data_IF_408290209447
#
_entry.id   IF_408290209447
#
_cell.length_a   1.000
_cell.length_b   1.000
_cell.length_c   1.000
_cell.angle_alpha   90.00
_cell.angle_beta   90.00
_cell.angle_gamma   90.00
#
_symmetry.space_group_name_H-M   'P 1'
#
loop_
_entity.id
_entity.type
_entity.pdbx_description
1 polymer ?
#
# COMPACT_ATOMS: atom_id res chain seq x y z
N UNK A 1 -62.75 46.91 -30.89
CA UNK A 1 -61.97 46.30 -31.93
C UNK A 1 -60.69 46.28 -31.53
N UNK A 2 -60.17 47.00 -29.80
CA UNK A 2 -58.94 47.03 -28.90
C UNK A 2 -58.56 46.20 -28.14
N UNK A 3 -59.54 45.85 -27.33
CA UNK A 3 -59.32 44.84 -26.02
C UNK A 3 -59.18 43.64 -26.80
N UNK A 4 -59.66 42.88 -27.79
CA UNK A 4 -58.74 41.44 -28.20
C UNK A 4 -57.38 41.66 -28.24
N UNK A 5 -56.82 42.67 -28.95
CA UNK A 5 -55.27 42.72 -29.62
C UNK A 5 -54.34 42.88 -28.02
N UNK A 6 -54.91 43.32 -26.86
CA UNK A 6 -54.17 43.67 -25.89
C UNK A 6 -53.90 42.23 -25.11
N UNK A 7 -54.70 41.58 -25.17
CA UNK A 7 -54.22 40.12 -24.22
C UNK A 7 -53.68 38.98 -25.25
N UNK A 8 -53.93 39.08 -26.59
CA UNK A 8 -53.09 38.08 -27.41
C UNK A 8 -51.51 38.95 -27.46
N UNK A 9 -50.99 39.91 -27.60
CA UNK A 9 -50.00 40.63 -26.95
C UNK A 9 -49.33 39.80 -25.99
N UNK A 10 -50.28 40.11 -24.73
CA UNK A 10 -49.58 39.72 -23.27
C UNK A 10 -49.50 38.11 -22.98
N UNK A 11 -50.25 37.33 -23.86
CA UNK A 11 -49.86 35.75 -24.54
C UNK A 11 -48.84 35.70 -24.74
N UNK A 12 -48.41 36.29 -26.04
CA UNK A 12 -47.57 36.31 -27.03
C UNK A 12 -46.13 36.42 -26.77
N UNK A 13 -46.27 37.73 -25.64
CA UNK A 13 -45.20 37.88 -24.81
C UNK A 13 -44.68 36.96 -23.52
N UNK A 14 -45.42 36.50 -22.49
CA UNK A 14 -45.50 35.08 -21.92
C UNK A 14 -44.54 33.80 -22.82
N UNK A 15 -44.88 33.42 -24.18
CA UNK A 15 -44.31 32.52 -24.63
C UNK A 15 -43.18 32.71 -25.10
N UNK A 16 -42.85 34.33 -25.79
CA UNK A 16 -41.85 34.67 -25.78
C UNK A 16 -40.70 34.44 -24.46
N UNK A 17 -41.15 35.06 -23.40
CA UNK A 17 -40.51 34.78 -22.20
C UNK A 17 -40.08 33.24 -21.96
N UNK A 18 -40.97 32.67 -21.85
CA UNK A 18 -40.65 31.07 -21.56
C UNK A 18 -40.05 30.42 -22.58
N UNK A 19 -39.50 30.67 -23.74
CA UNK A 19 -38.78 30.22 -24.54
C UNK A 19 -37.28 30.81 -24.40
N UNK A 20 -37.19 32.22 -24.19
CA UNK A 20 -35.96 33.14 -23.96
C UNK A 20 -35.31 32.04 -23.26
N UNK A 21 -36.07 32.27 -21.71
CA UNK A 21 -35.97 31.97 -20.35
C UNK A 21 -35.24 30.09 -20.57
N UNK A 22 -36.07 29.26 -20.91
CA UNK A 22 -35.90 27.94 -21.42
C UNK A 22 -34.67 27.91 -22.14
N UNK A 23 -34.49 28.55 -23.17
CA UNK A 23 -33.24 28.87 -24.14
C UNK A 23 -32.07 29.30 -23.25
N UNK A 24 -32.13 30.04 -22.44
CA UNK A 24 -31.17 30.58 -21.38
C UNK A 24 -30.88 29.46 -20.60
N UNK A 25 -31.91 29.11 -19.85
CA UNK A 25 -31.76 27.70 -19.00
C UNK A 25 -30.82 26.54 -19.89
N UNK A 26 -31.14 25.87 -20.89
CA UNK A 26 -30.73 25.29 -21.58
C UNK A 26 -28.77 25.33 -21.81
N UNK A 27 -28.69 26.83 -22.66
CA UNK A 27 -27.34 27.37 -22.73
C UNK A 27 -26.39 27.22 -21.16
N UNK A 28 -27.22 27.65 -20.15
CA UNK A 28 -26.78 27.37 -18.52
C UNK A 28 -26.19 25.76 -18.35
N UNK A 29 -27.59 24.92 -19.32
CA UNK A 29 -26.68 23.54 -18.59
C UNK A 29 -26.24 22.68 -19.88
N UNK A 30 -25.78 23.60 -20.60
CA UNK A 30 -24.65 23.21 -21.93
C UNK A 30 -23.35 24.11 -21.50
N UNK A 31 -22.91 25.05 -21.34
CA UNK A 31 -22.12 25.61 -20.19
C UNK A 31 -22.36 24.41 -19.26
N UNK A 32 -22.50 23.93 -18.41
CA UNK A 32 -22.63 23.31 -17.03
C UNK A 32 -22.08 22.40 -17.66
N UNK A 33 -22.51 21.41 -18.80
CA UNK A 33 -22.23 20.42 -19.47
C UNK A 33 -20.45 20.18 -19.91
N UNK A 34 -20.27 21.81 -20.51
CA UNK A 34 -18.94 22.07 -21.21
C UNK A 34 -17.91 22.03 -20.09
N UNK A 35 -18.44 22.66 -18.80
CA UNK A 35 -18.06 23.13 -18.06
C UNK A 35 -17.31 22.50 -16.92
N UNK A 36 -18.31 21.26 -16.99
CA UNK A 36 -18.05 20.20 -16.08
C UNK A 36 -17.17 19.06 -16.36
N UNK A 37 -17.21 19.13 -18.05
CA UNK A 37 -15.52 18.54 -18.56
C UNK A 37 -14.70 19.47 -18.49
N UNK A 38 -14.65 20.52 -18.46
CA UNK A 38 -13.50 21.43 -17.97
C UNK A 38 -13.20 21.97 -16.41
N UNK A 39 -13.36 21.14 -15.70
CA UNK A 39 -13.03 21.18 -14.48
C UNK A 39 -10.94 20.82 -14.32
N UNK A 40 -10.89 22.57 -14.95
CA UNK A 40 -9.09 22.05 -15.19
C UNK A 40 -8.16 21.52 -13.58
N UNK A 41 -8.24 20.34 -13.97
CA UNK A 41 -7.01 19.73 -12.80
C UNK A 41 -5.94 19.89 -13.51
N UNK A 42 -5.53 20.67 -12.85
CA UNK A 42 -3.94 20.91 -13.40
C UNK A 42 -2.98 19.52 -13.45
N UNK A 43 -3.43 18.30 -14.01
CA UNK A 43 -2.65 17.74 -14.36
C UNK A 43 -1.80 17.73 -15.82
N UNK A 44 -0.63 17.83 -15.58
CA UNK A 44 0.38 18.43 -16.87
C UNK A 44 0.69 17.70 -17.45
N UNK A 45 -0.31 17.44 -18.42
CA UNK A 45 -0.04 16.38 -19.98
C UNK A 45 0.83 16.78 -20.24
N UNK A 46 1.84 16.56 -19.69
CA UNK A 46 3.63 16.54 -20.43
C UNK A 46 3.40 14.82 -21.19
N UNK A 47 3.21 14.65 -22.48
CA UNK A 47 3.47 13.56 -23.25
C UNK A 47 5.30 13.82 -23.30
N UNK A 48 5.30 13.06 -21.64
CA UNK A 48 7.11 13.37 -21.34
C UNK A 48 7.63 12.03 -22.18
N UNK A 49 8.26 12.66 -23.20
CA UNK A 49 9.64 11.36 -23.66
C UNK A 49 10.20 10.69 -22.79
N UNK A 50 9.70 9.52 -22.69
CA UNK A 50 10.58 9.06 -21.73
C UNK A 50 11.50 9.05 -20.45
N UNK A 51 12.87 9.46 -21.79
CA UNK A 51 13.76 9.70 -21.65
C UNK A 51 13.86 10.97 -20.71
N UNK A 52 13.41 12.06 -20.47
CA UNK A 52 12.81 13.29 -19.30
C UNK A 52 12.99 12.74 -17.53
N UNK A 53 12.73 11.53 -17.63
CA UNK A 53 12.10 10.94 -16.29
C UNK A 53 13.26 10.53 -15.39
N UNK A 54 14.19 11.60 -14.16
CA UNK A 54 14.78 11.70 -13.47
C UNK A 54 14.24 10.55 -12.31
N UNK A 55 15.29 10.13 -11.67
CA UNK A 55 15.70 9.03 -10.71
C UNK A 55 15.37 10.19 -9.43
N UNK A 56 13.98 9.40 -8.63
CA UNK A 56 13.95 9.94 -7.19
C UNK A 56 14.11 8.80 -6.37
N UNK A 57 12.88 8.97 -5.09
CA UNK A 57 12.36 8.23 -4.03
C UNK A 57 12.01 6.90 -4.81
N UNK A 58 11.99 5.68 -4.11
CA UNK A 58 11.53 4.29 -4.42
C UNK A 58 9.89 4.68 -5.39
N UNK A 59 9.10 5.19 -3.81
CA UNK A 59 7.57 5.09 -4.60
C UNK A 59 7.53 6.25 -5.37
N UNK A 60 8.10 7.43 -5.90
CA UNK A 60 8.06 8.06 -7.19
C UNK A 60 8.52 7.01 -8.33
N UNK A 61 9.73 6.81 -8.01
CA UNK A 61 10.15 5.36 -9.33
C UNK A 61 8.95 4.30 -9.51
N UNK A 62 8.67 3.61 -8.38
CA UNK A 62 7.44 2.54 -8.59
C UNK A 62 6.47 3.17 -9.40
N UNK A 63 5.52 4.51 -8.95
CA UNK A 63 4.40 5.66 -9.64
C UNK A 63 4.89 6.03 -11.28
N UNK A 64 5.90 6.10 -11.73
CA UNK A 64 6.11 6.41 -12.96
C UNK A 64 6.70 5.06 -13.75
N UNK A 65 7.77 3.98 -13.27
CA UNK A 65 7.47 2.35 -13.90
C UNK A 65 6.04 2.22 -13.97
N UNK A 66 5.14 2.53 -13.11
CA UNK A 66 4.11 2.10 -13.34
C UNK A 66 3.31 2.65 -14.21
N UNK A 67 3.20 3.88 -14.49
CA UNK A 67 2.51 5.04 -15.27
C UNK A 67 2.49 4.32 -16.48
N UNK A 68 4.18 4.16 -16.93
CA UNK A 68 4.92 3.73 -18.12
C UNK A 68 4.41 2.88 -19.00
N UNK A 69 4.30 1.45 -17.82
CA UNK A 69 3.55 0.22 -18.51
C UNK A 69 2.31 0.33 -18.50
N UNK A 70 1.53 0.98 -17.70
CA UNK A 70 0.07 1.01 -17.87
C UNK A 70 -0.31 1.81 -19.72
N UNK A 71 0.55 3.15 -19.33
CA UNK A 71 0.12 4.27 -20.75
C UNK A 71 0.78 2.84 -22.43
N UNK A 72 1.90 2.35 -22.08
CA UNK A 72 2.46 1.67 -23.14
C UNK A 72 2.07 0.39 -23.80
N UNK A 73 2.23 -0.44 -22.77
CA UNK A 73 1.53 -2.00 -23.17
C UNK A 73 0.17 -2.23 -22.42
N UNK A 74 -0.32 -1.17 -21.79
CA UNK A 74 -2.01 -1.59 -20.98
C UNK A 74 -1.78 -2.47 -19.92
N UNK A 75 -1.26 -2.25 -19.68
CA UNK A 75 -0.71 -3.13 -18.10
C UNK A 75 -1.60 -3.55 -17.49
N UNK A 76 -2.01 -3.94 -16.76
CA UNK A 76 -2.96 -4.23 -15.48
C UNK A 76 -2.45 -3.92 -14.41
N UNK A 77 -3.12 -3.44 -13.20
CA UNK A 77 -2.82 -2.88 -12.51
C UNK A 77 -2.04 -4.02 -11.58
N UNK A 78 -2.34 -5.54 -11.97
CA UNK A 78 -1.91 -6.75 -11.21
C UNK A 78 -0.78 -7.07 -11.79
N UNK A 79 -0.72 -7.17 -12.94
CA UNK A 79 0.65 -7.20 -13.93
C UNK A 79 1.58 -6.24 -13.66
N UNK A 80 1.32 -4.50 -13.39
CA UNK A 80 2.51 -3.74 -13.08
C UNK A 80 2.87 -3.94 -11.64
N UNK A 81 2.56 -3.85 -11.04
CA UNK A 81 2.17 -4.25 -9.38
C UNK A 81 3.72 -5.90 -9.35
N UNK A 82 3.14 -6.59 -10.12
CA UNK A 82 3.88 -8.03 -9.71
C UNK A 82 5.48 -8.10 -10.72
N UNK A 83 5.47 -7.30 -11.64
CA UNK A 83 6.92 -6.75 -11.83
C UNK A 83 7.66 -5.73 -11.27
N UNK A 84 6.88 -5.10 -10.47
CA UNK A 84 7.56 -3.86 -9.64
C UNK A 84 8.01 -4.86 -8.14
N UNK A 85 7.41 -5.69 -7.59
CA UNK A 85 7.73 -6.67 -6.99
C UNK A 85 9.46 -7.89 -6.97
N UNK A 86 9.48 -7.94 -8.62
CA UNK A 86 10.85 -8.35 -8.70
C UNK A 86 11.99 -7.07 -9.28
N UNK A 87 11.57 -6.26 -9.42
CA UNK A 87 12.60 -4.68 -9.50
C UNK A 87 12.86 -4.36 -8.11
N UNK A 88 11.90 -4.29 -7.30
CA UNK A 88 12.43 -3.99 -6.07
C UNK A 88 13.23 -4.77 -4.76
N UNK A 89 13.27 -6.25 -5.52
CA UNK A 89 14.41 -6.94 -4.76
C UNK A 89 15.70 -6.92 -5.38
N UNK A 90 15.85 -7.08 -6.57
CA UNK A 90 16.91 -6.56 -7.72
C UNK A 90 17.62 -4.92 -7.70
N UNK A 91 16.88 -4.00 -7.25
CA UNK A 91 17.27 -2.61 -7.36
C UNK A 91 17.19 -1.55 -6.09
N UNK A 92 15.67 -2.33 -5.54
CA UNK A 92 15.13 -1.16 -4.60
C UNK A 92 14.53 0.10 -5.45
N UNK A 93 13.97 -0.47 -6.82
CA UNK A 93 13.48 0.32 -7.96
C UNK A 93 14.55 1.55 -7.60
N UNK A 94 16.46 1.52 -7.85
CA UNK A 94 16.66 2.35 -7.90
C UNK A 94 17.19 2.22 -9.40
N UNK A 95 17.20 3.18 -9.94
CA UNK A 95 18.41 3.03 -11.22
C UNK A 95 19.52 3.56 -11.20
N UNK A 96 20.09 3.73 -9.84
CA UNK A 96 21.64 3.87 -9.48
C UNK A 96 22.19 2.97 -8.25
N UNK A 97 21.34 1.39 -8.68
CA UNK A 97 21.38 0.73 -7.89
C UNK A 97 22.31 -0.43 -8.27
N UNK A 98 23.98 -0.37 -7.66
CA UNK A 98 25.06 -1.25 -8.37
C UNK A 98 25.25 -2.44 -7.70
N UNK A 99 25.27 -4.03 -7.75
CA UNK A 99 25.75 -5.15 -6.77
C UNK A 99 27.21 -5.11 -7.00
N UNK A 100 27.74 -4.43 -5.62
CA UNK A 100 29.03 -4.81 -5.49
C UNK A 100 30.11 -5.85 -5.77
N UNK A 101 29.62 -6.77 -5.90
CA UNK A 101 30.08 -8.26 -6.33
C UNK A 101 30.65 -8.44 -7.94
N UNK A 102 29.05 -8.23 -8.54
CA UNK A 102 28.86 -8.65 -9.90
C UNK A 102 28.86 -7.19 -11.28
N UNK A 103 29.15 -6.25 -9.93
CA UNK A 103 28.66 -4.93 -10.94
C UNK A 103 27.81 -4.91 -11.98
N UNK A 104 26.37 -5.51 -11.54
CA UNK A 104 24.93 -5.34 -12.46
C UNK A 104 24.54 -4.32 -11.38
N UNK A 105 23.85 -3.50 -12.66
CA UNK A 105 23.70 -2.08 -12.55
C UNK A 105 21.94 -1.92 -12.98
N UNK A 106 21.21 -1.03 -12.00
CA UNK A 106 19.90 -0.42 -12.91
C UNK A 106 18.80 -1.31 -12.12
N UNK A 107 17.66 -1.09 -12.22
CA UNK A 107 16.16 -1.44 -12.30
C UNK A 107 16.67 -2.59 -12.44
N UNK A 108 16.77 -3.49 -13.45
CA UNK A 108 16.92 -5.58 -13.69
C UNK A 108 18.26 -5.87 -13.32
N UNK A 109 19.35 -5.16 -12.87
CA UNK A 109 20.27 -5.19 -12.57
C UNK A 109 21.41 -6.10 -13.86
N UNK A 110 20.94 -5.30 -14.78
CA UNK A 110 21.81 -5.36 -15.89
C UNK A 110 23.28 -5.72 -15.74
N UNK A 111 23.73 -6.80 -16.76
CA UNK A 111 25.32 -7.24 -16.28
C UNK A 111 25.59 -7.76 -17.80
N UNK A 112 26.90 -7.61 -18.13
CA UNK A 112 27.79 -8.23 -19.62
C UNK A 112 27.06 -7.17 -20.42
N UNK A 113 27.07 -7.77 -21.96
CA UNK A 113 27.03 -7.54 -23.53
C UNK A 113 24.93 -6.87 -22.73
N UNK A 114 24.28 -6.68 -21.69
CA UNK A 114 22.82 -6.25 -21.36
C UNK A 114 23.37 -5.02 -20.90
N UNK A 115 24.59 -4.83 -20.15
CA UNK A 115 24.92 -3.46 -19.40
C UNK A 115 25.34 -2.40 -20.51
N UNK A 116 26.35 -3.71 -21.34
CA UNK A 116 27.48 -2.11 -22.24
C UNK A 116 26.18 -1.54 -23.27
N UNK A 117 24.74 -2.26 -24.04
CA UNK A 117 23.72 -1.68 -24.75
C UNK A 117 22.62 -0.55 -23.68
N UNK A 118 23.15 -1.31 -22.84
CA UNK A 118 22.16 0.47 -21.92
C UNK A 118 23.30 1.83 -21.49
N UNK A 119 24.24 1.52 -21.55
CA UNK A 119 25.28 2.27 -21.61
C UNK A 119 25.18 3.05 -23.04
N UNK A 120 25.93 2.42 -24.28
CA UNK A 120 25.31 2.77 -25.66
C UNK A 120 24.28 3.51 -25.79
N UNK A 121 23.03 3.24 -25.02
CA UNK A 121 21.59 3.84 -25.49
C UNK A 121 22.29 4.86 -24.68
N UNK A 122 22.45 5.51 -23.54
CA UNK A 122 22.48 6.14 -22.28
C UNK A 122 23.51 7.31 -23.20
N UNK A 123 24.47 6.75 -23.75
CA UNK A 123 25.29 7.79 -24.71
C UNK A 123 24.47 8.28 -25.70
N UNK A 124 23.84 7.80 -26.54
CA UNK A 124 23.14 8.08 -27.47
C UNK A 124 22.29 8.97 -27.34
N UNK A 125 21.21 8.71 -26.00
CA UNK A 125 20.08 10.08 -25.54
C UNK A 125 21.00 11.25 -24.61
N UNK A 126 22.19 11.12 -24.50
CA UNK A 126 22.97 11.96 -23.85
C UNK A 126 22.64 12.52 -22.30
N UNK A 127 22.32 11.17 -22.13
CA UNK A 127 22.21 11.00 -20.85
C UNK A 127 22.48 10.29 -19.22
N UNK A 128 22.89 10.54 -18.54
CA UNK A 128 23.68 9.15 -17.65
C UNK A 128 22.68 7.80 -17.67
N UNK A 129 23.40 6.92 -17.55
CA UNK A 129 22.94 5.37 -17.29
C UNK A 129 21.96 5.33 -16.70
N UNK A 130 22.21 5.56 -15.49
CA UNK A 130 21.38 6.25 -13.85
C UNK A 130 20.11 6.54 -14.16
N UNK A 131 19.51 7.38 -15.53
CA UNK A 131 18.67 8.26 -15.63
C UNK A 131 17.31 7.22 -15.87
N UNK A 132 15.83 7.03 -15.09
CA UNK A 132 15.26 6.18 -14.91
C UNK A 132 14.66 6.28 -16.47
N UNK A 133 14.28 7.29 -17.34
CA UNK A 133 13.76 7.25 -18.58
C UNK A 133 14.56 6.28 -19.36
N UNK A 134 15.70 6.51 -19.08
CA UNK A 134 17.00 5.86 -20.47
C UNK A 134 16.70 4.23 -20.03
N UNK A 135 16.42 3.72 -18.59
CA UNK A 135 16.71 2.44 -18.35
C UNK A 135 15.03 1.95 -18.78
N UNK A 136 14.21 2.64 -18.73
CA UNK A 136 12.46 2.40 -19.29
C UNK A 136 13.05 1.94 -20.58
N UNK A 137 13.72 2.82 -21.40
CA UNK A 137 13.52 2.86 -23.01
C UNK A 137 14.72 1.65 -23.48
N UNK A 138 15.45 1.12 -22.21
CA UNK A 138 16.70 0.09 -22.79
C UNK A 138 15.36 -1.16 -22.24
N UNK A 139 14.55 -1.14 -21.32
CA UNK A 139 13.59 -2.28 -20.90
C UNK A 139 13.03 -2.73 -22.08
N UNK A 140 12.03 -1.61 -22.96
CA UNK A 140 11.30 -1.66 -24.24
C UNK A 140 12.02 -2.18 -25.06
N UNK A 141 13.24 -2.12 -25.34
CA UNK A 141 14.11 -2.35 -25.95
C UNK A 141 14.16 -3.71 -26.14
N UNK A 142 14.63 -4.13 -25.29
CA UNK A 142 14.49 -5.53 -24.31
C UNK A 142 12.89 -6.35 -24.69
N UNK A 143 12.36 -5.92 -25.00
CA UNK A 143 10.71 -6.38 -25.06
C UNK A 143 10.19 -6.53 -25.95
N UNK A 144 11.23 -5.94 -27.11
CA UNK A 144 10.75 -5.34 -28.53
C UNK A 144 11.93 -6.61 -29.48
N UNK A 145 12.64 -7.30 -28.74
CA UNK A 145 13.73 -7.69 -29.26
C UNK A 145 12.84 -9.45 -29.46
N UNK A 146 13.81 -10.15 -30.05
CA UNK A 146 12.80 -11.47 -30.66
C UNK A 146 12.91 -12.64 -29.36
N UNK A 147 14.12 -12.30 -28.22
CA UNK A 147 14.02 -13.24 -27.18
C UNK A 147 12.80 -13.11 -26.11
N UNK A 148 12.61 -11.58 -25.90
CA UNK A 148 11.74 -11.28 -24.88
C UNK A 148 10.41 -10.76 -25.13
N UNK A 149 9.93 -10.65 -26.30
CA UNK A 149 8.64 -10.38 -27.14
C UNK A 149 7.63 -10.99 -26.64
N UNK A 150 7.88 -12.11 -26.10
CA UNK A 150 6.37 -12.94 -25.28
C UNK A 150 6.45 -12.13 -24.32
N UNK A 151 7.51 -12.12 -23.36
CA UNK A 151 7.24 -11.42 -21.93
C UNK A 151 5.78 -10.16 -21.66
N UNK A 152 5.40 -9.14 -22.77
CA UNK A 152 4.75 -8.74 -23.20
C UNK A 152 3.37 -9.06 -22.83
N UNK A 153 3.20 -10.36 -22.61
CA UNK A 153 1.80 -10.91 -22.23
C UNK A 153 1.96 -10.79 -20.99
N UNK A 154 2.77 -11.31 -20.06
CA UNK A 154 2.58 -10.76 -18.49
C UNK A 154 1.95 -9.55 -18.59
N UNK A 155 2.07 -8.18 -19.04
CA UNK A 155 1.54 -6.81 -18.65
C UNK A 155 -0.25 -7.45 -18.85
N UNK A 156 -0.87 -8.64 -19.38
CA UNK A 156 -2.37 -8.88 -19.65
C UNK A 156 -2.31 -9.60 -17.97
N UNK A 157 -2.00 -10.18 -17.40
CA UNK A 157 -2.44 -10.69 -16.45
C UNK A 157 -2.80 -9.97 -15.04
N UNK A 158 -3.57 -11.06 -14.73
CA UNK A 158 -4.66 -10.49 -13.49
C UNK A 158 -4.46 -10.83 -11.74
N UNK A 159 -3.27 -11.72 -12.27
CA UNK A 159 -2.55 -12.25 -10.92
C UNK A 159 -1.36 -11.72 -10.86
N UNK A 160 -1.57 -11.35 -9.69
CA UNK A 160 -0.09 -10.31 -9.15
C UNK A 160 1.12 -11.52 -9.54
N UNK A 161 1.14 -13.08 -8.22
CA UNK A 161 1.82 -13.47 -8.10
C UNK A 161 2.13 -14.34 -9.66
N UNK A 162 1.40 -14.67 -10.35
CA UNK A 162 1.73 -15.22 -11.41
C UNK A 162 2.38 -14.29 -12.41
N UNK A 163 2.14 -12.90 -12.72
CA UNK A 163 2.40 -12.00 -13.36
C UNK A 163 4.15 -11.77 -12.44
N UNK A 164 4.84 -11.47 -11.13
CA UNK A 164 5.96 -11.81 -10.44
C UNK A 164 6.64 -12.46 -11.08
N UNK A 165 5.75 -14.01 -10.64
CA UNK A 165 6.70 -15.48 -11.25
C UNK A 165 6.85 -15.18 -12.65
N UNK A 166 6.05 -15.20 -13.35
CA UNK A 166 6.43 -15.64 -15.06
C UNK A 166 7.87 -14.29 -15.77
N UNK A 167 7.71 -13.27 -14.94
CA UNK A 167 8.21 -12.08 -15.08
C UNK A 167 10.30 -12.30 -14.55
N UNK A 168 9.91 -12.70 -13.40
CA UNK A 168 11.71 -13.71 -12.77
C UNK A 168 12.09 -14.67 -13.31
N UNK A 169 10.96 -15.40 -14.10
CA UNK A 169 11.58 -16.88 -14.62
C UNK A 169 11.89 -16.51 -16.54
N UNK A 170 11.01 -15.25 -16.47
CA UNK A 170 10.93 -15.11 -18.69
C UNK A 170 12.13 -14.14 -18.73
N UNK A 171 12.13 -12.72 -17.60
CA UNK A 171 12.46 -11.45 -18.37
C UNK A 171 14.38 -11.72 -17.22
N UNK A 172 14.09 -11.99 -16.23
CA UNK A 172 15.19 -12.42 -15.34
C UNK A 172 16.34 -13.26 -15.53
N UNK A 173 15.28 -14.53 -16.42
CA UNK A 173 16.04 -15.55 -16.80
C UNK A 173 16.32 -16.67 -15.78
N UNK A 174 15.39 -16.31 -13.89
CA UNK A 174 15.65 -17.39 -13.09
C UNK A 174 16.01 -18.51 -12.92
N UNK A 175 14.93 -19.29 -14.15
CA UNK A 175 14.20 -21.01 -14.19
C UNK A 175 15.33 -21.81 -13.78
N UNK A 176 16.87 -21.48 -14.14
CA UNK A 176 17.71 -22.69 -13.62
C UNK A 176 18.37 -22.37 -11.91
N UNK A 177 18.13 -20.57 -11.42
CA UNK A 177 18.45 -20.65 -10.07
C UNK A 177 17.72 -20.85 -8.93
N UNK A 178 17.13 -21.22 -8.47
CA UNK A 178 16.44 -21.53 -7.35
C UNK A 178 15.92 -21.09 -6.54
N UNK A 179 17.37 -21.39 -6.02
CA UNK A 179 17.91 -20.72 -4.65
C UNK A 179 17.76 -19.26 -4.75
N UNK A 180 17.67 -18.05 -5.56
CA UNK A 180 17.82 -17.34 -6.06
C UNK A 180 16.53 -16.82 -6.57
N UNK A 181 15.22 -17.28 -6.35
CA UNK A 181 13.75 -16.92 -6.64
C UNK A 181 13.30 -16.14 -5.89
N UNK A 182 13.09 -16.21 -4.38
CA UNK A 182 12.61 -15.31 -2.82
C UNK A 182 11.54 -14.84 -3.79
N UNK A 183 10.72 -16.02 -4.16
CA UNK A 183 9.37 -15.66 -4.53
C UNK A 183 8.54 -15.24 -3.43
N UNK A 184 8.42 -15.69 -2.17
CA UNK A 184 7.71 -15.18 -1.10
C UNK A 184 7.86 -13.46 -0.56
N UNK A 185 9.35 -12.96 -0.88
CA UNK A 185 9.67 -11.91 -0.61
C UNK A 185 9.24 -10.59 -1.91
N UNK A 186 9.43 -11.00 -2.89
CA UNK A 186 8.96 -10.56 -4.37
C UNK A 186 7.09 -10.61 -4.59
N UNK A 187 6.49 -11.30 -3.96
CA UNK A 187 5.64 -11.35 -4.11
C UNK A 187 5.17 -10.55 -2.83
N UNK A 188 5.73 -10.57 -1.55
CA UNK A 188 5.52 -9.36 -0.50
C UNK A 188 5.55 -7.97 -1.03
N UNK A 189 6.50 -7.75 -1.79
CA UNK A 189 6.43 -6.75 -2.73
C UNK A 189 6.29 -6.41 -3.51
N UNK A 190 5.24 -7.23 -4.57
CA UNK A 190 4.51 -6.88 -5.53
C UNK A 190 2.73 -6.59 -4.98
N UNK A 191 2.62 -7.18 -3.86
CA UNK A 191 1.30 -7.02 -2.67
C UNK A 191 1.33 -5.88 -2.32
N UNK A 192 2.23 -5.09 -1.76
CA UNK A 192 2.49 -3.97 -1.32
C UNK A 192 2.26 -3.05 -2.54
N UNK A 193 3.33 -3.05 -3.96
CA UNK A 193 2.48 -2.19 -5.22
C UNK A 193 1.22 -2.16 -5.15
N UNK A 194 0.72 -3.73 -5.30
CA UNK A 194 -0.67 -3.51 -5.86
C UNK A 194 -1.59 -2.51 -5.29
N UNK A 195 -1.52 -2.63 -3.91
CA UNK A 195 -1.82 -1.89 -2.45
C UNK A 195 -2.22 -0.28 -3.13
N UNK A 196 -0.78 -0.03 -3.00
CA UNK A 196 -0.07 1.39 -3.46
C UNK A 196 -0.93 1.79 -5.16
N UNK A 197 -0.37 1.48 -5.88
CA UNK A 197 -0.88 2.05 -7.04
C UNK A 197 -2.25 1.33 -8.02
N UNK A 198 -2.40 0.26 -7.77
CA UNK A 198 -3.89 -0.55 -8.04
C UNK A 198 -5.14 0.31 -8.16
N UNK A 199 -4.96 0.74 -6.22
CA UNK A 199 -6.59 1.39 -6.05
C UNK A 199 -6.81 2.72 -6.73
N UNK A 200 -6.49 3.16 -7.91
CA UNK A 200 -6.19 4.58 -8.40
C UNK A 200 -6.98 4.16 -9.65
N UNK A 201 -7.59 2.89 -10.49
CA UNK A 201 -7.59 2.76 -11.73
C UNK A 201 -9.14 2.42 -11.82
N UNK A 202 -9.95 3.09 -12.43
CA UNK A 202 -11.60 2.88 -12.68
C UNK A 202 -12.25 1.58 -13.43
N UNK A 203 -10.72 0.37 -13.67
CA UNK A 203 -11.22 -1.09 -13.77
C UNK A 203 -11.69 -1.74 -12.26
N UNK A 204 -10.88 -0.84 -11.39
CA UNK A 204 -11.23 -1.59 -9.73
C UNK A 204 -12.60 -0.99 -9.20
N UNK A 205 -13.04 -0.17 -10.49
CA UNK A 205 -14.65 0.48 -9.75
C UNK A 205 -15.76 0.25 -9.48
N UNK A 206 -15.58 -0.77 -8.82
CA UNK A 206 -16.92 -1.88 -7.97
C UNK A 206 -17.09 -1.60 -6.12
N UNK A 207 -16.20 -1.24 -5.71
CA UNK A 207 -16.94 -1.29 -4.38
C UNK A 207 -15.55 -0.20 -3.56
N UNK A 208 -15.25 1.20 -3.72
CA UNK A 208 -14.40 1.88 -3.13
C UNK A 208 -15.06 3.52 -3.24
N UNK A 209 -16.28 3.58 -4.27
CA UNK A 209 -16.59 4.82 -3.91
C UNK A 209 -17.57 5.38 -3.05
N UNK A 210 -17.19 5.05 -1.96
CA UNK A 210 -17.95 5.77 -0.52
C UNK A 210 -17.08 6.51 0.53
N UNK A 211 -15.95 6.32 0.45
CA UNK A 211 -14.68 6.30 1.77
C UNK A 211 -13.72 7.85 1.29
N UNK A 212 -14.01 9.04 0.54
CA UNK A 212 -13.22 10.17 0.67
C UNK A 212 -14.49 11.68 0.35
N UNK A 213 -15.01 11.75 1.45
CA UNK A 213 -15.10 12.95 2.11
C UNK A 213 -16.15 13.05 3.17
N UNK A 214 -15.61 13.21 4.05
CA UNK A 214 -15.84 13.39 5.30
C UNK A 214 -14.63 13.44 6.68
N UNK A 215 -14.78 14.73 7.13
CA UNK A 215 -13.97 15.21 7.84
C UNK A 215 -13.21 14.30 9.33
N UNK A 216 -12.01 14.70 9.49
CA UNK A 216 -11.14 14.08 10.50
C UNK A 216 -11.48 14.69 11.58
N UNK A 217 -13.40 14.69 12.29
CA UNK A 217 -13.71 14.85 13.76
C UNK A 217 -14.87 13.89 13.89
N UNK A 218 -14.97 13.05 13.96
CA UNK A 218 -15.88 12.14 14.49
C UNK A 218 -15.15 10.88 15.47
N UNK A 219 -14.68 11.19 16.87
CA UNK A 219 -14.46 10.28 17.71
C UNK A 219 -15.59 9.36 17.92
N UNK A 220 -15.83 7.63 17.59
CA UNK A 220 -16.57 7.03 18.03
C UNK A 220 -17.54 7.29 19.28
N UNK A 221 -18.52 7.56 18.71
CA UNK A 221 -19.54 7.34 19.86
C UNK A 221 -20.43 6.10 19.52
N UNK A 222 -19.61 5.07 20.27
CA UNK A 222 -20.39 4.09 21.20
C UNK A 222 -20.39 3.51 22.63
N UNK A 223 -21.05 3.21 23.19
CA UNK A 223 -21.30 3.44 24.79
C UNK A 223 -21.04 1.63 25.07
N UNK A 224 -19.69 1.68 25.41
CA UNK A 224 -19.58 0.43 26.85
C UNK A 224 -18.57 1.95 27.60
N UNK A 225 -19.06 1.86 28.96
CA UNK A 225 -18.71 2.80 29.92
C UNK A 225 -17.19 2.00 30.19
N UNK A 226 -17.26 0.64 30.15
CA UNK A 226 -15.24 0.03 30.57
C UNK A 226 -14.81 -0.28 29.58
N UNK A 227 -14.63 0.06 28.31
CA UNK A 227 -13.72 -0.54 27.52
C UNK A 227 -12.47 1.21 26.80
N UNK A 228 -11.57 1.12 27.43
CA UNK A 228 -10.57 2.53 27.45
C UNK A 228 -9.93 2.26 25.90
N UNK A 229 -10.85 1.11 24.69
CA UNK A 229 -9.62 1.34 23.40
C UNK A 229 -9.02 2.59 22.94
N UNK A 230 -9.87 3.73 23.03
CA UNK A 230 -8.61 4.88 22.99
C UNK A 230 -7.47 5.43 23.35
N UNK A 231 -7.50 5.00 24.54
CA UNK A 231 -6.10 4.93 25.39
C UNK A 231 -4.95 3.98 24.62
N UNK A 232 -5.77 2.49 23.68
CA UNK A 232 -4.52 2.05 23.21
C UNK A 232 -4.13 2.90 22.40
N UNK A 233 -4.94 2.77 21.60
CA UNK A 233 -4.62 3.29 20.04
C UNK A 233 -4.01 4.77 20.53
N UNK A 234 -3.96 5.96 21.19
CA UNK A 234 -3.47 6.70 21.59
C UNK A 234 -1.67 6.73 21.85
N UNK A 235 -1.69 5.88 22.54
CA UNK A 235 -0.30 5.26 22.83
C UNK A 235 0.08 4.68 21.77
N UNK A 236 -0.22 3.54 21.33
CA UNK A 236 0.81 3.21 20.26
C UNK A 236 0.51 4.27 19.00
N UNK A 237 -0.33 5.22 18.95
CA UNK A 237 0.06 5.85 17.95
C UNK A 237 1.30 7.41 18.06
N UNK A 238 1.94 7.59 19.53
CA UNK A 238 2.42 8.39 20.16
C UNK A 238 3.87 7.59 20.14
N UNK A 239 4.15 6.26 19.83
CA UNK A 239 5.42 5.33 19.14
C UNK A 239 5.79 5.47 17.94
N UNK A 240 4.78 5.76 17.07
CA UNK A 240 4.69 5.77 15.36
C UNK A 240 6.30 6.69 14.94
N UNK A 241 7.48 5.58 14.39
CA UNK A 241 8.55 5.67 13.59
C UNK A 241 10.09 6.05 15.12
N UNK A 242 9.26 5.11 15.93
CA UNK A 242 10.06 4.90 16.70
C UNK A 242 10.02 3.47 16.78
N UNK A 243 11.58 2.90 17.66
CA UNK A 243 12.10 1.72 17.52
C UNK A 243 12.59 1.26 16.55
N UNK A 244 13.78 0.21 16.21
CA UNK A 244 14.11 -0.68 15.12
C UNK A 244 13.83 -2.39 15.71
N UNK A 245 13.44 -3.05 14.62
CA UNK A 245 12.62 -4.16 14.91
C UNK A 245 13.75 -5.21 15.31
N UNK A 246 13.54 -5.75 16.03
CA UNK A 246 14.58 -7.19 16.45
C UNK A 246 14.18 -8.19 17.50
N UNK A 247 13.86 -9.30 17.11
CA UNK A 247 13.38 -10.38 17.36
C UNK A 247 13.79 -10.52 19.37
N UNK A 248 14.76 -9.94 19.96
CA UNK A 248 15.32 -9.79 21.13
C UNK A 248 14.49 -8.73 22.03
N UNK A 249 13.46 -8.84 22.57
CA UNK A 249 12.71 -7.89 23.03
C UNK A 249 12.31 -7.90 24.41
N UNK A 250 12.29 -7.34 25.79
CA UNK A 250 12.93 -5.77 25.27
C UNK A 250 14.64 -5.85 24.89
N UNK A 251 14.94 -5.29 24.00
CA UNK A 251 16.48 -4.99 23.96
C UNK A 251 17.59 -4.44 24.88
N UNK A 252 18.56 -4.47 24.74
CA UNK A 252 19.79 -3.86 26.06
C UNK A 252 19.12 -2.75 26.25
N UNK A 253 18.90 -1.91 24.70
CA UNK A 253 19.50 -0.16 24.49
C UNK A 253 17.36 -0.02 24.80
N UNK A 254 16.53 -0.86 24.88
CA UNK A 254 15.56 0.07 24.90
C UNK A 254 15.06 0.36 26.26
N UNK A 255 16.29 0.50 27.53
CA UNK A 255 16.11 0.69 28.41
C UNK A 255 14.88 0.16 29.44
N UNK A 256 15.16 0.39 30.70
CA UNK A 256 14.88 -0.31 31.82
C UNK A 256 13.47 -0.07 32.19
N UNK A 257 12.76 1.37 31.91
CA UNK A 257 11.46 2.16 32.39
C UNK A 257 11.00 1.60 31.07
N UNK A 258 10.00 1.11 30.84
CA UNK A 258 9.06 0.46 29.97
C UNK A 258 7.83 0.60 29.84
N UNK A 259 7.84 2.01 30.44
CA UNK A 259 6.70 2.96 30.69
C UNK A 259 7.11 4.42 29.80
N UNK A 260 8.60 4.42 29.42
CA UNK A 260 9.41 5.37 28.79
C UNK A 260 10.18 5.15 27.83
N UNK A 261 10.03 3.67 26.97
CA UNK A 261 11.42 3.54 26.86
C UNK A 261 12.36 4.33 25.57
N UNK A 262 13.59 3.78 25.07
CA UNK A 262 14.36 4.63 24.31
C UNK A 262 13.62 4.53 22.88
N UNK A 263 13.60 5.92 22.30
CA UNK A 263 12.73 5.81 20.42
C UNK A 263 13.57 5.23 20.02
N UNK A 264 14.99 4.91 20.27
CA UNK A 264 15.99 4.36 19.12
C UNK A 264 16.49 3.36 19.49
N UNK A 265 15.50 2.12 20.59
CA UNK A 265 16.03 1.03 21.29
C UNK A 265 14.87 0.10 20.33
N UNK A 266 15.44 -1.07 20.56
CA UNK A 266 14.92 -2.56 19.83
C UNK A 266 13.97 -3.07 20.48
N UNK A 267 12.61 -3.50 19.42
CA UNK A 267 12.00 -4.79 20.07
C UNK A 267 11.20 -5.31 18.36
N UNK A 268 10.30 -6.54 18.97
CA UNK A 268 9.91 -7.11 17.63
C UNK A 268 8.23 -6.70 18.16
N UNK A 269 6.86 -6.77 17.02
CA UNK A 269 5.80 -7.06 16.97
C UNK A 269 5.10 -6.88 17.81
N UNK A 270 5.53 -8.25 19.02
CA UNK A 270 4.80 -8.41 20.44
C UNK A 270 5.17 -7.72 21.54
N UNK A 271 6.38 -7.42 21.62
CA UNK A 271 6.71 -5.85 22.84
C UNK A 271 6.25 -5.30 22.55
N UNK A 272 6.02 -4.61 20.84
CA UNK A 272 5.51 -3.41 20.48
C UNK A 272 3.74 -3.26 21.48
N UNK A 273 3.20 -4.06 21.20
CA UNK A 273 2.30 -4.52 22.02
C UNK A 273 2.00 -4.29 23.38
N UNK A 274 3.01 -4.93 23.73
CA UNK A 274 3.45 -4.81 25.34
C UNK A 274 3.53 -3.27 25.79
N UNK A 275 4.12 -2.77 25.08
CA UNK A 275 4.55 -1.39 25.56
C UNK A 275 3.29 -0.62 25.29
N UNK A 276 2.61 -0.56 24.36
CA UNK A 276 1.38 0.33 24.16
C UNK A 276 0.06 -0.13 25.55
N UNK A 277 0.27 -1.09 25.43
CA UNK A 277 -0.67 -2.10 26.64
C UNK A 277 -0.07 -1.83 27.83
N UNK A 278 1.15 -1.72 28.66
CA UNK A 278 1.85 -1.26 29.62
C UNK A 278 1.55 0.51 29.31
N UNK A 279 1.35 1.23 28.79
CA UNK A 279 1.64 1.86 29.01
C UNK A 279 -0.07 3.19 29.11
N UNK A 280 -0.64 2.31 28.37
CA UNK A 280 -2.26 2.35 28.79
C UNK A 280 -2.68 1.92 29.83
N UNK A 281 -2.04 1.56 30.73
CA UNK A 281 -2.73 0.94 31.55
C UNK A 281 -2.85 -0.49 32.24
N UNK A 282 -2.59 -1.61 30.95
CA UNK A 282 -3.67 -3.02 30.68
C UNK A 282 -1.98 -3.80 31.58
N UNK A 283 -2.74 -5.05 31.64
CA UNK A 283 -2.53 -6.12 32.32
C UNK A 283 -1.38 -6.63 31.04
N UNK A 284 0.22 -6.62 31.62
CA UNK A 284 0.98 -7.48 30.74
C UNK A 284 1.89 -8.23 31.61
N UNK A 285 2.01 -9.83 31.28
CA UNK A 285 3.42 -10.39 31.63
C UNK A 285 4.84 -9.32 32.05
N UNK A 286 5.62 -9.79 33.34
CA UNK A 286 6.64 -9.01 33.40
C UNK A 286 7.30 -8.80 32.37
N UNK A 287 8.42 -7.94 32.26
CA UNK A 287 9.79 -7.74 31.26
C UNK A 287 9.14 -8.38 30.27
N UNK A 288 8.15 -8.16 29.15
CA UNK A 288 7.96 -8.36 27.91
C UNK A 288 7.86 -9.74 27.74
N UNK A 289 7.48 -10.58 28.88
CA UNK A 289 7.56 -12.06 28.91
C UNK A 289 6.79 -12.91 28.10
N UNK A 290 5.67 -12.48 26.82
CA UNK A 290 5.29 -12.76 25.82
C UNK A 290 6.17 -12.90 24.62
N UNK A 291 5.73 -13.53 23.79
CA UNK A 291 5.59 -13.10 22.30
C UNK A 291 3.87 -14.16 21.82
N UNK A 292 3.93 -13.99 20.54
CA UNK A 292 2.80 -14.19 19.45
C UNK A 292 1.76 -15.12 19.71
N UNK A 293 3.01 -16.25 19.97
CA UNK A 293 2.64 -17.93 20.28
C UNK A 293 1.35 -17.62 21.52
N UNK A 294 2.72 -17.20 22.54
CA UNK A 294 2.13 -17.15 24.21
C UNK A 294 0.91 -16.02 24.56
N UNK A 295 0.57 -15.01 23.50
CA UNK A 295 -0.11 -13.92 23.55
C UNK A 295 -1.64 -14.75 23.14
N UNK A 296 -1.72 -15.78 22.09
CA UNK A 296 -2.74 -16.33 21.01
C UNK A 296 -3.28 -17.59 22.25
N UNK A 297 -2.27 -18.26 22.53
CA UNK A 297 -2.58 -19.14 24.12
C UNK A 297 -3.11 -18.93 25.09
N UNK A 298 -2.91 -17.22 25.58
CA UNK A 298 -3.65 -16.66 26.69
C UNK A 298 -5.39 -15.97 26.03
N UNK A 299 -5.18 -15.50 24.95
CA UNK A 299 -6.68 -15.15 24.57
C UNK A 299 -7.75 -16.29 24.70
N UNK A 300 -6.84 -17.31 24.49
CA UNK A 300 -7.93 -18.64 23.39
C UNK A 300 -8.18 -19.21 25.11
N UNK A 301 -7.30 -19.10 26.57
CA UNK A 301 -7.04 -20.05 27.13
C UNK A 301 -7.35 -19.53 28.86
N UNK A 302 -6.18 -19.51 29.23
CA UNK A 302 -6.06 -18.59 30.41
C UNK A 302 -6.76 -17.13 31.19
N UNK A 303 -6.76 -16.42 30.21
CA UNK A 303 -7.81 -15.13 30.35
C UNK A 303 -6.63 -14.06 31.10
N UNK A 304 -5.50 -14.25 31.35
CA UNK A 304 -4.45 -13.07 32.18
C UNK A 304 -4.35 -11.85 31.87
N UNK A 305 -3.90 -11.98 30.43
CA UNK A 305 -3.53 -10.12 29.85
C UNK A 305 -4.68 -10.58 28.31
N UNK A 306 -5.07 -11.23 28.08
CA UNK A 306 -5.54 -11.26 26.48
C UNK A 306 -6.91 -12.40 26.97
N UNK A 307 -8.43 -11.47 26.19
CA UNK A 307 -9.30 -12.32 26.04
C UNK A 307 -9.74 -12.56 24.72
N UNK A 308 -10.27 -13.64 23.70
CA UNK A 308 -10.47 -13.88 22.76
C UNK A 308 -12.02 -13.34 22.67
N UNK A 309 -12.20 -12.59 21.51
CA UNK A 309 -13.57 -12.41 20.95
C UNK A 309 -13.65 -12.57 19.60
N UNK A 310 -14.79 -12.12 19.68
CA UNK A 310 -15.31 -12.49 17.98
C UNK A 310 -15.01 -11.36 16.88
N UNK A 311 -15.47 -11.59 15.70
CA UNK A 311 -15.04 -10.35 14.86
C UNK A 311 -15.94 -9.58 14.94
N UNK A 312 -16.90 -9.36 15.25
CA UNK A 312 -18.09 -8.60 15.58
C UNK A 312 -17.89 -8.12 16.42
N UNK A 313 -17.37 -8.18 17.61
CA UNK A 313 -17.14 -7.47 18.29
C UNK A 313 -15.87 -6.83 18.33
N UNK A 314 -14.83 -7.16 17.86
CA UNK A 314 -13.31 -6.47 17.46
C UNK A 314 -13.37 -4.77 17.06
N UNK A 315 -12.87 -4.31 17.73
CA UNK A 315 -12.77 -3.10 17.55
C UNK A 315 -11.36 -2.48 17.95
N UNK A 316 -11.30 -0.87 17.81
CA UNK A 316 -10.40 -0.33 18.05
C UNK A 316 -9.49 -0.35 19.31
N UNK A 317 -8.37 -0.61 19.33
CA UNK A 317 -7.39 -0.72 20.67
C UNK A 317 -7.87 -2.17 21.00
N UNK A 318 -8.42 -3.31 19.99
CA UNK A 318 -8.53 -4.88 20.24
C UNK A 318 -6.95 -5.10 19.37
N UNK A 319 -6.67 -6.28 19.64
CA UNK A 319 -5.71 -6.72 19.19
C UNK A 319 -5.29 -7.86 18.77
N UNK A 320 -4.81 -8.11 17.23
CA UNK A 320 -5.00 -9.38 15.82
C UNK A 320 -3.40 -9.97 16.54
N UNK A 321 -3.36 -10.76 16.48
CA UNK A 321 -2.32 -12.15 16.55
C UNK A 321 -2.81 -13.55 15.38
N UNK A 322 -1.77 -13.20 14.59
CA UNK A 322 -1.53 -14.72 13.92
C UNK A 322 -0.59 -15.52 14.01
N UNK A 323 -0.53 -16.53 13.97
CA UNK A 323 0.60 -17.71 14.27
C UNK A 323 0.60 -18.81 12.81
N UNK A 324 1.53 -19.17 12.16
CA UNK A 324 1.93 -20.26 12.01
C UNK A 324 2.54 -21.19 12.86
N UNK A 325 1.96 -22.99 12.79
CA UNK A 325 2.79 -23.50 13.89
C UNK A 325 2.76 -22.74 15.37
N UNK A 326 3.48 -22.50 16.09
CA UNK A 326 3.91 -22.23 17.27
C UNK A 326 3.99 -20.82 17.49
N UNK A 327 4.14 -19.90 16.22
CA UNK A 327 3.98 -18.65 16.20
C UNK A 327 5.48 -17.79 16.85
N UNK A 328 6.09 -18.68 16.84
CA UNK A 328 7.73 -18.14 17.24
C UNK A 328 8.21 -17.18 16.29
N UNK A 329 9.42 -16.31 16.08
CA UNK A 329 9.85 -15.68 15.09
C UNK A 329 9.02 -15.16 14.00
N UNK A 330 9.58 -15.40 12.41
CA UNK A 330 8.90 -14.97 11.63
C UNK A 330 7.61 -16.03 11.20
N UNK A 331 7.11 -16.91 11.67
CA UNK A 331 5.51 -17.43 12.22
C UNK A 331 4.83 -16.79 13.05
N UNK A 332 4.94 -15.90 13.56
CA UNK A 332 3.98 -15.06 14.58
C UNK A 332 4.40 -13.70 14.22
N UNK A 333 3.24 -12.96 13.72
CA UNK A 333 2.61 -12.08 14.05
C UNK A 333 1.55 -10.83 15.10
N UNK A 334 1.80 -9.96 15.13
CA UNK A 334 0.58 -9.21 15.64
C UNK A 334 1.16 -7.79 15.80
N UNK A 335 -0.56 -7.24 15.93
CA UNK A 335 -1.28 -5.45 15.78
C UNK A 335 -2.12 -5.56 16.83
N UNK A 336 -2.09 -4.04 17.18
CA UNK A 336 -3.35 -3.29 17.25
C UNK A 336 -4.06 -2.76 16.22
N UNK A 337 -5.46 -3.09 16.81
CA UNK A 337 -6.62 -2.23 15.46
C UNK A 337 -6.75 -1.43 15.97
N UNK A 338 -7.27 -0.62 14.66
CA UNK A 338 -7.27 1.03 14.60
C UNK A 338 -8.58 1.38 14.14
N UNK A 339 -9.44 0.65 14.02
CA UNK A 339 -11.21 0.79 13.74
C UNK A 339 -11.61 -0.56 13.92
N UNK A 340 -12.75 -0.97 13.79
CA UNK A 340 -13.57 -2.08 13.68
C UNK A 340 -13.19 -2.83 12.99
N UNK A 341 -13.45 -4.33 13.01
CA UNK A 341 -12.70 -5.47 12.71
C UNK A 341 -13.42 -5.28 10.86
N UNK A 342 -13.09 -5.38 9.59
CA UNK A 342 -13.31 -5.17 8.31
C UNK A 342 -12.68 -6.80 7.39
N UNK A 343 -12.04 -7.57 8.34
CA UNK A 343 -11.04 -8.83 7.38
C UNK A 343 -9.59 -8.23 7.23
N UNK A 344 -9.14 -8.25 6.20
CA UNK A 344 -8.24 -7.60 5.31
C UNK A 344 -8.02 -6.16 5.22
N UNK A 345 -9.10 -5.43 5.63
CA UNK A 345 -9.37 -3.88 5.26
C UNK A 345 -8.82 -2.93 6.55
N UNK A 346 -8.93 -4.18 7.87
CA UNK A 346 -8.54 -3.11 8.97
C UNK A 346 -7.64 -2.70 9.02
N UNK A 347 -7.70 -1.38 9.25
CA UNK A 347 -6.85 -0.48 9.88
C UNK A 347 -5.92 -0.97 10.73
N UNK A 348 -4.69 -1.22 11.49
CA UNK A 348 -3.94 -1.55 12.03
C UNK A 348 -2.57 -0.84 12.64
N UNK A 349 -2.16 -0.39 13.93
CA UNK A 349 -0.81 0.05 14.20
C UNK A 349 -0.33 -1.58 14.68
N UNK A 350 0.96 -1.31 14.13
CA UNK A 350 2.42 -2.49 14.16
C UNK A 350 3.75 -1.67 14.17
N UNK A 351 4.23 -3.09 14.57
CA UNK A 351 5.96 -3.13 14.33
C UNK A 351 6.33 -4.05 14.04
N UNK A 352 7.05 -4.30 12.92
CA UNK A 352 7.03 -5.10 11.54
C UNK A 352 6.55 -5.05 10.69
N UNK A 353 6.60 -6.12 9.77
CA UNK A 353 5.13 -6.37 8.80
C UNK A 353 5.69 -5.64 7.20
N UNK A 354 5.19 -4.36 7.73
CA UNK A 354 5.66 -3.48 6.46
C UNK A 354 7.02 -2.55 6.39
N UNK A 355 7.30 -2.66 7.52
CA UNK A 355 8.53 -1.43 7.75
C UNK A 355 9.62 -2.07 9.23
N UNK A 356 10.76 -1.41 9.47
CA UNK A 356 11.43 -1.81 10.55
C UNK A 356 11.31 -0.75 11.68
N UNK A 357 10.47 -0.21 11.84
CA UNK A 357 9.60 0.92 13.10
C UNK A 357 8.18 0.94 13.03
N UNK A 358 7.42 1.17 14.45
CA UNK A 358 6.19 1.50 14.54
C UNK A 358 5.78 2.11 13.57
N UNK A 359 4.02 1.46 12.51
CA UNK A 359 3.93 2.20 11.49
C UNK A 359 2.62 1.85 11.84
N UNK A 360 1.73 2.53 10.64
CA UNK A 360 0.34 2.00 10.02
C UNK A 360 0.23 0.92 8.59
N UNK A 361 -0.99 0.11 8.59
CA UNK A 361 -0.95 -0.47 7.60
C UNK A 361 -2.28 -1.23 7.51
N UNK A 362 -2.90 -2.13 6.71
CA UNK A 362 -3.93 -3.05 6.80
C UNK A 362 -3.29 -4.29 7.49
N UNK A 363 -4.82 -5.31 8.06
CA UNK A 363 -4.51 -6.24 8.01
C UNK A 363 -4.16 -7.26 7.18
N UNK A 364 -4.33 -6.70 5.92
CA UNK A 364 -4.25 -7.98 4.81
C UNK A 364 -2.64 -7.45 4.19
N UNK A 365 -2.60 -6.62 4.66
CA UNK A 365 -0.87 -6.13 4.05
C UNK A 365 0.12 -6.83 4.74
N UNK A 366 -0.12 -6.19 6.12
CA UNK A 366 0.53 -6.72 7.38
C UNK A 366 1.07 -7.73 7.66
N UNK A 367 -0.26 -8.99 7.41
CA UNK A 367 0.06 -9.90 7.97
C UNK A 367 0.12 -11.02 6.72
N UNK A 368 0.11 -10.65 5.69
CA UNK A 368 0.01 -11.26 4.16
C UNK A 368 0.49 -12.73 3.91
N UNK A 369 2.18 -12.83 4.64
CA UNK A 369 2.85 -13.78 4.39
C UNK A 369 2.16 -15.09 5.81
N UNK A 370 1.55 -14.36 6.70
CA UNK A 370 0.97 -15.47 7.45
C UNK A 370 -0.50 -15.59 7.25
N UNK A 371 -1.14 -15.30 6.12
CA UNK A 371 -2.45 -15.47 5.70
C UNK A 371 -3.03 -17.10 5.33
N UNK A 372 -2.13 -17.54 4.54
CA UNK A 372 -2.50 -18.91 4.10
C UNK A 372 -1.85 -20.12 5.61
N UNK A 373 -3.08 -20.74 5.46
CA UNK A 373 -3.15 -21.85 6.97
C UNK A 373 -2.86 -21.28 7.87
N UNK A 374 -3.17 -20.29 8.88
CA UNK A 374 -3.02 -19.63 9.61
C UNK A 374 -4.10 -19.21 10.80
N UNK A 375 -3.84 -19.44 11.54
CA UNK A 375 -4.84 -19.28 13.21
C UNK A 375 -4.83 -17.20 13.58
N UNK A 376 -6.13 -17.34 13.11
CA UNK A 376 -6.02 -15.81 13.33
C UNK A 376 -6.88 -15.55 14.73
N UNK A 377 -6.52 -14.57 15.69
CA UNK A 377 -6.88 -14.35 16.86
C UNK A 377 -6.88 -12.89 16.98
N UNK A 378 -8.19 -12.70 17.39
CA UNK A 378 -8.63 -11.44 17.86
C UNK A 378 -9.09 -11.15 19.24
N UNK A 379 -8.16 -10.31 20.39
CA UNK A 379 -8.23 -10.72 21.26
C UNK A 379 -8.59 -8.80 22.27
N UNK A 380 -9.35 -9.30 23.17
CA UNK A 380 -9.31 -7.83 23.89
C UNK A 380 -8.29 -7.63 25.26
N UNK A 381 -7.68 -6.60 25.24
CA UNK A 381 -7.00 -6.76 26.59
C UNK A 381 -7.53 -6.51 27.88
N UNK A 382 -7.09 -7.05 28.99
CA UNK A 382 -7.73 -7.01 30.12
C UNK A 382 -7.17 -5.87 30.84
N UNK A 383 -7.81 -4.70 31.62
CA UNK A 383 -7.64 -3.88 32.60
C UNK A 383 -6.75 -4.07 33.87
N UNK A 384 -6.01 -3.94 34.46
CA UNK A 384 -5.78 -3.53 35.80
C UNK A 384 -6.37 -3.86 36.90
#
# INVERSE_FOLDING_TARGET
>A
MQVLSFEYKKKKWKLIAYIVGGALLLIILLIAALTGQLQENSCDNSTTTETQLDSKSMTENAKNIYAHWKQKYGATPQAAAGILGVLQLESRLDPKSVNSSSGATGLAQWLGGRKDKLEDLAHKENKPATNLGVQLDYLDQELNSSYYASNKQIFKYTDVHKATKEWLMDYEGMSKNPEQWYLSQRYGYADHWYSVLGASDPVAGNTLDNASSGDLTELGCDSDPSYSGGSIVKNAESMKGDFYYVQTHPSPDLGSDLKNPNKTGGTDCSGFVWLALNKAGYKVPANMGWFTGSMASDAKGSHQYLKQISENDAKAGDIVIVNQGAGAGNNGHTAILLDKWQGKATKIIEQGGVGDKVNESTFGTAFYSLLSGSDVTLARPIKK
#
